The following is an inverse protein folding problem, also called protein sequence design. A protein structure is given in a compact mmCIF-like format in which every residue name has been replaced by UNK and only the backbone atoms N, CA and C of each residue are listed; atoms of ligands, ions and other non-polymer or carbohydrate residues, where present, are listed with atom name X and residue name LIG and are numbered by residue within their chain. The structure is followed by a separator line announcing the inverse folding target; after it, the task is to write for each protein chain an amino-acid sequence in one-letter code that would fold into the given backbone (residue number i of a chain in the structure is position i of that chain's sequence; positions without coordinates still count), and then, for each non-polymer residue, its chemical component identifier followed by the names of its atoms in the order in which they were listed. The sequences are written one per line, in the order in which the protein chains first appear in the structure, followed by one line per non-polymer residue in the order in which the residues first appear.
data_IF_473723039076
#
_entry.id   IF_473723039076
#
_cell.length_a   1.000
_cell.length_b   1.000
_cell.length_c   1.000
_cell.angle_alpha   90.00
_cell.angle_beta   90.00
_cell.angle_gamma   90.00
#
_symmetry.space_group_name_H-M   'P 1'
#
loop_
_entity.id
_entity.type
_entity.pdbx_description
1 polymer ?
#
# COMPACT_ATOMS: atom_id res chain seq x y z
N UNK A 1 -24.69 25.05 48.75
CA UNK A 1 -26.48 24.91 49.68
C UNK A 1 -27.66 25.22 49.43
N UNK A 2 -28.20 24.16 49.53
CA UNK A 2 -29.99 24.69 49.02
C UNK A 2 -30.76 25.79 48.11
N UNK A 3 -31.80 25.38 47.33
CA UNK A 3 -32.43 24.30 47.21
C UNK A 3 -33.16 24.69 46.17
N UNK A 4 -33.60 24.31 44.86
CA UNK A 4 -35.49 24.25 44.66
C UNK A 4 -36.72 24.44 45.42
N UNK A 5 -37.81 24.56 45.03
CA UNK A 5 -38.45 23.94 44.62
C UNK A 5 -39.30 24.35 43.35
N UNK A 6 -40.24 23.75 42.92
CA UNK A 6 -41.25 24.40 42.06
C UNK A 6 -42.53 24.17 42.29
N UNK A 7 -43.58 25.10 41.67
CA UNK A 7 -44.75 24.57 41.46
C UNK A 7 -45.92 25.22 40.37
N UNK A 8 -46.66 25.17 39.22
CA UNK A 8 -48.24 26.02 39.73
C UNK A 8 -47.98 26.71 38.38
N UNK A 9 -48.47 26.49 37.19
CA UNK A 9 -49.85 26.21 36.43
C UNK A 9 -50.77 27.32 36.39
N UNK A 10 -51.32 27.20 35.36
CA UNK A 10 -52.84 27.59 34.31
C UNK A 10 -52.50 29.23 33.94
N UNK A 11 -53.10 29.60 32.89
CA UNK A 11 -54.31 29.04 31.83
C UNK A 11 -54.99 30.23 31.50
N UNK A 12 -55.30 30.20 30.34
CA UNK A 12 -56.60 31.07 29.59
C UNK A 12 -56.14 32.31 29.15
N UNK A 13 -56.26 32.39 27.73
CA UNK A 13 -57.15 33.38 26.90
C UNK A 13 -56.80 34.28 26.12
N UNK A 14 -56.53 34.96 25.15
CA UNK A 14 -57.10 34.75 23.72
C UNK A 14 -56.88 35.65 22.80
N UNK A 15 -56.96 35.62 21.52
CA UNK A 15 -57.27 36.19 20.48
C UNK A 15 -56.97 35.39 19.37
N UNK A 16 -57.95 35.32 18.76
CA UNK A 16 -58.39 34.30 17.12
C UNK A 16 -57.95 35.43 15.78
N UNK A 17 -57.12 35.44 14.88
CA UNK A 17 -57.17 36.03 13.55
C UNK A 17 -56.57 34.71 12.64
N UNK A 18 -57.55 34.20 12.15
CA UNK A 18 -57.50 33.02 11.11
C UNK A 18 -56.77 32.94 9.75
N UNK A 19 -56.31 32.89 8.84
CA UNK A 19 -56.04 33.04 7.32
C UNK A 19 -56.29 31.40 7.06
N UNK A 20 -57.44 31.06 6.10
CA UNK A 20 -57.48 29.82 4.97
C UNK A 20 -56.70 30.26 4.19
N UNK A 21 -55.48 29.49 3.94
CA UNK A 21 -54.57 29.25 2.80
C UNK A 21 -54.93 27.40 1.95
N UNK A 22 -56.03 27.62 1.42
CA UNK A 22 -55.64 26.28 -0.29
C UNK A 22 -54.74 26.32 -0.50
N UNK A 23 -53.37 25.50 -0.28
CA UNK A 23 -52.20 25.84 -0.84
C UNK A 23 -51.39 23.89 -0.87
N UNK A 24 -51.68 23.64 -2.08
CA UNK A 24 -51.07 22.39 -2.22
C UNK A 24 -49.86 21.88 -1.57
N UNK A 25 -50.24 20.51 -1.38
CA UNK A 25 -48.94 19.70 -0.44
C UNK A 25 -47.84 19.45 -1.87
N UNK A 26 -46.66 20.38 -1.76
CA UNK A 26 -45.72 19.48 -2.97
C UNK A 26 -44.85 18.88 -2.07
N UNK A 27 -45.46 17.69 -2.44
CA UNK A 27 -44.67 16.43 -1.80
C UNK A 27 -42.86 16.64 -2.42
N UNK A 28 -42.43 16.72 -1.85
CA UNK A 28 -40.89 17.40 -2.13
C UNK A 28 -40.27 15.82 -2.26
N UNK A 29 -40.39 15.04 -3.11
CA UNK A 29 -39.61 14.09 -3.35
C UNK A 29 -38.00 14.54 -3.02
N UNK A 30 -37.08 13.75 -1.88
CA UNK A 30 -35.87 13.87 -2.22
C UNK A 30 -34.75 12.69 -2.37
N UNK A 31 -35.36 12.37 -3.45
CA UNK A 31 -34.87 10.91 -4.56
C UNK A 31 -34.03 11.02 -5.09
N UNK A 32 -33.80 11.77 -5.43
CA UNK A 32 -32.76 12.23 -6.58
C UNK A 32 -31.54 12.69 -6.14
N UNK A 33 -31.70 13.64 -5.27
CA UNK A 33 -30.61 14.26 -4.02
C UNK A 33 -29.99 13.04 -3.37
N UNK A 34 -30.77 12.38 -2.75
CA UNK A 34 -30.65 11.47 -1.20
C UNK A 34 -29.44 9.78 -1.55
N UNK A 35 -29.96 9.98 -3.03
CA UNK A 35 -29.77 8.50 -3.89
C UNK A 35 -28.29 8.83 -4.34
N UNK A 36 -28.50 9.76 -5.15
CA UNK A 36 -26.94 10.75 -5.93
C UNK A 36 -25.84 10.58 -4.67
N UNK A 37 -26.13 10.94 -3.76
CA UNK A 37 -25.29 11.09 -2.49
C UNK A 37 -25.11 9.54 -1.64
N UNK A 38 -25.99 9.02 -1.70
CA UNK A 38 -25.61 7.58 -1.25
C UNK A 38 -25.16 6.89 -2.15
N UNK A 39 -24.62 7.45 -3.26
CA UNK A 39 -24.02 6.48 -4.44
C UNK A 39 -23.16 6.95 -4.27
N UNK A 40 -22.35 8.54 -3.89
CA UNK A 40 -21.15 8.33 -4.21
C UNK A 40 -20.44 8.41 -2.94
N UNK A 41 -20.97 7.83 -1.38
CA UNK A 41 -20.27 7.46 -0.33
C UNK A 41 -20.84 5.77 -0.25
N UNK A 42 -20.56 4.81 -0.78
CA UNK A 42 -20.71 3.61 -0.75
C UNK A 42 -19.59 2.92 -1.73
N UNK A 43 -18.77 1.64 -1.61
CA UNK A 43 -18.34 1.18 -2.05
C UNK A 43 -18.67 0.63 -3.76
N UNK A 44 -17.78 0.57 -4.23
CA UNK A 44 -17.58 0.18 -5.77
C UNK A 44 -18.32 -1.68 -5.51
N UNK A 45 -19.48 -1.71 -6.04
CA UNK A 45 -19.56 -3.39 -6.07
C UNK A 45 -20.42 -3.62 -7.39
N UNK A 46 -20.69 -2.88 -8.38
CA UNK A 46 -21.49 -2.87 -9.66
C UNK A 46 -20.77 -4.03 -10.61
N UNK A 47 -19.52 -4.05 -10.56
CA UNK A 47 -18.89 -4.81 -11.36
C UNK A 47 -18.10 -5.87 -10.32
N UNK A 48 -17.75 -6.84 -10.34
CA UNK A 48 -16.57 -8.05 -9.37
C UNK A 48 -16.12 -9.12 -10.64
N UNK A 49 -15.11 -8.98 -10.73
CA UNK A 49 -14.19 -9.93 -11.10
C UNK A 49 -13.38 -11.04 -9.93
N UNK A 50 -13.04 -12.00 -9.81
CA UNK A 50 -12.43 -12.67 -8.89
C UNK A 50 -11.27 -13.44 -9.91
N UNK A 51 -9.98 -13.26 -9.45
CA UNK A 51 -8.57 -13.82 -10.02
C UNK A 51 -7.96 -14.48 -9.11
N UNK A 52 -7.54 -15.42 -8.84
CA UNK A 52 -6.42 -16.17 -7.76
C UNK A 52 -6.45 -15.29 -6.34
N UNK A 53 -5.97 -14.57 -5.85
CA UNK A 53 -5.92 -13.93 -4.62
C UNK A 53 -6.41 -12.58 -4.58
N UNK A 54 -6.95 -11.84 -5.43
CA UNK A 54 -7.80 -10.98 -5.75
C UNK A 54 -9.71 -10.63 -5.84
N UNK A 55 -9.74 -9.79 -5.38
CA UNK A 55 -11.56 -9.77 -6.12
C UNK A 55 -11.35 -8.54 -6.11
N UNK A 56 -11.47 -7.64 -7.28
CA UNK A 56 -11.42 -6.52 -8.08
C UNK A 56 -13.03 -6.32 -8.35
N UNK A 57 -13.44 -4.96 -7.41
CA UNK A 57 -14.93 -4.49 -7.39
C UNK A 57 -14.75 -3.32 -7.89
N UNK A 58 -15.78 -3.09 -8.85
CA UNK A 58 -15.52 -1.61 -9.45
C UNK A 58 -17.07 -0.89 -9.61
N UNK A 59 -17.19 0.15 -9.75
CA UNK A 59 -18.23 0.91 -10.46
C UNK A 59 -18.70 0.40 -11.94
N UNK A 60 -18.16 0.00 -12.58
CA UNK A 60 -18.32 -0.36 -13.77
C UNK A 60 -16.95 -1.50 -14.25
N UNK A 61 -17.46 -1.51 -15.67
CA UNK A 61 -16.73 -2.51 -16.24
C UNK A 61 -14.81 -1.69 -16.27
N UNK A 62 -14.06 -2.71 -15.65
CA UNK A 62 -12.21 -2.08 -15.99
C UNK A 62 -11.72 -1.53 -17.34
N UNK A 63 -11.29 -0.36 -17.76
CA UNK A 63 -10.71 -0.20 -18.83
C UNK A 63 -9.32 -1.38 -18.99
N UNK A 64 -9.25 -2.46 -20.02
CA UNK A 64 -7.99 -3.16 -19.52
C UNK A 64 -8.00 -4.01 -18.55
N UNK A 65 -9.00 -3.94 -18.00
CA UNK A 65 -9.07 -5.33 -16.84
C UNK A 65 -8.49 -6.44 -16.90
N UNK A 66 -8.01 -7.11 -18.08
CA UNK A 66 -6.86 -8.89 -18.40
C UNK A 66 -6.20 -7.93 -18.15
N UNK A 67 -5.53 -6.56 -18.26
CA UNK A 67 -4.09 -6.09 -18.42
C UNK A 67 -3.74 -6.12 -16.42
N UNK A 68 -5.12 -5.32 -15.75
CA UNK A 68 -4.94 -5.39 -14.90
C UNK A 68 -4.72 -6.53 -13.89
N UNK A 69 -5.61 -7.32 -13.93
CA UNK A 69 -5.41 -8.89 -13.77
C UNK A 69 -3.82 -9.27 -14.01
N UNK A 70 -3.31 -9.27 -15.32
CA UNK A 70 -2.17 -9.80 -15.26
C UNK A 70 -0.99 -8.91 -14.63
N UNK A 71 -1.01 -7.97 -14.47
CA UNK A 71 -0.13 -7.02 -13.96
C UNK A 71 -0.20 -7.62 -11.90
N UNK A 72 -1.38 -7.33 -11.47
CA UNK A 72 -1.62 -8.53 -10.17
C UNK A 72 -1.35 -9.55 -10.16
N UNK A 73 -1.39 -10.48 -11.04
CA UNK A 73 -1.08 -12.04 -11.15
C UNK A 73 0.97 -11.93 -10.92
N UNK A 74 1.63 -11.31 -11.55
CA UNK A 74 2.62 -10.97 -11.63
C UNK A 74 3.33 -10.42 -10.47
N UNK A 75 2.67 -9.41 -10.00
CA UNK A 75 3.11 -9.04 -8.82
C UNK A 75 3.13 -10.23 -7.53
N UNK A 76 1.91 -10.89 -8.00
CA UNK A 76 1.70 -11.83 -6.51
C UNK A 76 2.84 -13.40 -6.94
N UNK A 77 3.55 -13.64 -8.32
CA UNK A 77 4.12 -14.63 -9.00
C UNK A 77 5.56 -13.97 -8.24
N UNK A 78 6.04 -12.62 -8.58
CA UNK A 78 7.31 -11.94 -8.02
C UNK A 78 7.75 -12.18 -6.79
N UNK A 79 6.37 -12.14 -6.05
CA UNK A 79 6.30 -12.50 -4.44
C UNK A 79 7.06 -13.36 -4.02
N UNK A 80 6.33 -15.12 -4.52
CA UNK A 80 6.63 -16.04 -3.77
C UNK A 80 7.82 -16.62 -4.91
N UNK A 81 8.18 -16.26 -5.98
CA UNK A 81 9.60 -16.41 -6.65
C UNK A 81 10.49 -15.58 -5.98
N UNK A 82 10.63 -14.62 -5.84
CA UNK A 82 11.89 -13.33 -5.49
C UNK A 82 11.93 -13.84 -4.02
N UNK A 83 11.07 -13.79 -3.10
CA UNK A 83 11.46 -14.07 -1.79
C UNK A 83 10.73 -15.12 -1.03
N UNK A 84 10.51 -16.35 -1.77
CA UNK A 84 10.57 -17.43 -1.31
C UNK A 84 9.39 -17.37 0.05
N UNK A 85 7.96 -16.37 -0.50
CA UNK A 85 7.32 -16.72 0.93
C UNK A 85 5.44 -17.25 0.06
N UNK A 86 5.30 -18.24 0.44
CA UNK A 86 4.30 -18.98 -0.16
C UNK A 86 3.24 -17.93 0.25
N UNK A 87 2.10 -17.97 -0.92
CA UNK A 87 0.52 -16.96 -1.05
C UNK A 87 -0.47 -17.22 0.59
N UNK A 88 -0.51 -16.46 0.90
CA UNK A 88 -1.50 -16.38 1.68
C UNK A 88 -2.56 -16.98 1.64
N UNK A 89 -3.37 -16.95 2.71
CA UNK A 89 -4.83 -17.94 2.30
C UNK A 89 -6.07 -17.20 2.14
N UNK A 90 -5.90 -15.45 2.65
CA UNK A 90 -6.81 -14.57 2.84
C UNK A 90 -6.52 -13.80 0.88
N UNK A 91 -8.20 -13.57 1.16
CA UNK A 91 -7.99 -12.45 -0.55
C UNK A 91 -7.93 -11.34 -0.22
N UNK A 92 -7.13 -10.40 -1.10
CA UNK A 92 -7.29 -9.04 -1.16
C UNK A 92 -8.00 -8.23 -2.17
N UNK A 93 -8.86 -7.43 -1.51
CA UNK A 93 -10.30 -6.67 -2.20
C UNK A 93 -9.66 -5.74 -2.62
N UNK A 94 -9.61 -5.54 -3.96
CA UNK A 94 -9.58 -4.13 -4.49
C UNK A 94 -10.70 -3.47 -4.65
N UNK A 95 -11.18 -2.29 -4.16
CA UNK A 95 -11.92 -1.23 -4.47
C UNK A 95 -11.65 -0.17 -5.23
N UNK A 96 -12.44 -0.04 -6.59
CA UNK A 96 -11.91 0.53 -7.51
C UNK A 96 -12.85 0.89 -7.90
N UNK A 97 -12.28 2.33 -7.76
CA UNK A 97 -13.29 3.62 -7.40
C UNK A 97 -13.61 4.01 -9.54
N UNK A 98 -14.25 4.83 -9.68
CA UNK A 98 -14.22 5.29 -11.13
C UNK A 98 -13.59 6.50 -11.66
N UNK A 99 -13.60 7.06 -10.54
CA UNK A 99 -12.87 8.51 -10.81
C UNK A 99 -11.97 9.55 -9.17
N UNK A 100 -11.73 10.28 -9.24
CA UNK A 100 -10.78 10.65 -7.79
C UNK A 100 -11.94 11.68 -7.54
N UNK A 101 -12.88 12.18 -7.78
CA UNK A 101 -13.62 12.99 -6.92
C UNK A 101 -14.45 11.69 -5.88
N UNK A 102 -15.10 10.78 -6.67
CA UNK A 102 -16.03 9.72 -5.57
C UNK A 102 -14.85 8.97 -4.73
N UNK A 103 -13.82 8.48 -5.12
CA UNK A 103 -12.98 7.98 -4.51
C UNK A 103 -12.40 9.08 -3.16
N UNK A 104 -12.10 10.50 -3.42
CA UNK A 104 -11.65 11.13 -2.56
C UNK A 104 -13.05 11.24 -1.60
N UNK A 105 -14.15 11.42 -1.84
CA UNK A 105 -15.20 11.84 -1.11
C UNK A 105 -15.65 10.56 -0.33
N UNK A 106 -15.52 9.27 -0.87
CA UNK A 106 -15.61 8.14 0.38
C UNK A 106 -14.35 7.85 1.20
N UNK A 107 -13.13 8.35 0.65
CA UNK A 107 -12.12 8.03 1.73
C UNK A 107 -12.20 9.39 2.66
N UNK A 108 -12.53 10.50 2.98
CA UNK A 108 -12.70 11.42 3.60
C UNK A 108 -14.08 11.50 4.23
N UNK A 109 -15.32 10.41 3.90
CA UNK A 109 -15.74 10.44 4.81
C UNK A 109 -15.81 8.74 5.80
N UNK A 110 -15.06 8.33 5.39
CA UNK A 110 -14.81 6.49 5.56
C UNK A 110 -13.65 6.76 6.60
N UNK A 111 -12.60 7.48 5.95
CA UNK A 111 -11.12 7.33 6.75
C UNK A 111 -10.67 8.83 6.77
N UNK A 112 -11.59 9.59 8.04
CA UNK A 112 -11.04 11.03 7.66
C UNK A 112 -9.89 11.41 8.34
N UNK A 113 -8.46 10.34 8.50
CA UNK A 113 -7.61 10.82 9.61
C UNK A 113 -6.58 10.39 8.45
N UNK A 114 -6.44 9.57 7.67
CA UNK A 114 -5.99 9.41 6.72
C UNK A 114 -5.81 10.59 5.85
N UNK A 115 -4.12 10.58 5.09
CA UNK A 115 -3.77 12.04 4.06
C UNK A 115 -4.60 11.73 2.86
N UNK A 116 -4.93 12.88 2.17
CA UNK A 116 -4.78 12.65 0.57
C UNK A 116 -3.78 11.90 -0.25
N UNK A 117 -4.29 10.83 -0.84
CA UNK A 117 -3.61 9.61 -1.42
C UNK A 117 -4.03 8.93 -2.52
N UNK A 118 -3.56 8.54 -3.54
CA UNK A 118 -4.32 7.72 -4.79
C UNK A 118 -4.78 6.45 -4.52
N UNK A 119 -3.86 5.94 -3.53
CA UNK A 119 -4.28 4.55 -3.48
C UNK A 119 -4.15 4.30 -1.71
N UNK A 120 -4.42 3.83 -1.39
CA UNK A 120 -4.51 2.81 0.01
C UNK A 120 -4.92 1.51 0.25
N UNK A 121 -3.45 0.85 1.18
CA UNK A 121 -3.67 -0.74 1.67
C UNK A 121 -4.73 -0.46 2.84
N UNK A 122 -5.51 -1.35 3.13
CA UNK A 122 -5.77 -1.30 4.49
C UNK A 122 -6.50 -2.31 5.19
N UNK A 123 -5.43 -2.81 6.20
CA UNK A 123 -5.67 -4.43 6.63
C UNK A 123 -6.55 -4.64 8.04
N UNK A 124 -7.20 -5.10 8.27
CA UNK A 124 -8.07 -5.47 9.31
C UNK A 124 -8.02 -6.97 9.29
N UNK A 125 -8.58 -7.60 10.86
CA UNK A 125 -8.72 -8.94 11.38
C UNK A 125 -9.68 -9.64 10.19
N UNK A 126 -10.67 -8.83 9.46
CA UNK A 126 -11.61 -9.07 8.80
C UNK A 126 -11.52 -9.22 6.83
N UNK A 127 -10.86 -7.76 6.73
CA UNK A 127 -10.72 -7.86 5.76
C UNK A 127 -8.93 -7.19 4.93
N UNK A 128 -8.67 -7.48 4.07
CA UNK A 128 -7.23 -6.65 3.62
C UNK A 128 -8.01 -6.16 1.92
N UNK A 129 -8.13 -4.78 2.52
CA UNK A 129 -8.40 -3.89 1.13
C UNK A 129 -7.42 -3.07 1.06
N UNK A 130 -7.88 -2.83 -0.85
CA UNK A 130 -6.97 -1.97 -1.66
C UNK A 130 -8.30 -1.09 -1.59
N UNK A 131 -8.05 0.73 -1.37
CA UNK A 131 -8.99 1.81 -2.33
C UNK A 131 -7.77 2.19 -3.42
N UNK A 132 -8.77 2.55 -4.28
CA UNK A 132 -7.78 2.98 -5.29
C UNK A 132 -8.86 3.71 -6.70
N UNK A 133 -8.84 4.76 -7.54
CA UNK A 133 -9.06 5.14 -8.72
C UNK A 133 -8.62 5.31 -9.60
N UNK A 134 -9.49 4.65 -10.57
CA UNK A 134 -9.13 4.90 -12.16
C UNK A 134 -8.02 6.30 -11.88
N UNK A 135 -7.30 6.02 -13.02
CA UNK A 135 -6.46 7.02 -13.83
C UNK A 135 -5.17 7.01 -14.37
N UNK A 136 -4.29 7.52 -14.83
CA UNK A 136 -2.72 7.52 -15.15
C UNK A 136 -2.02 6.74 -14.59
N UNK A 137 -1.94 6.58 -12.98
CA UNK A 137 -0.99 6.02 -12.36
C UNK A 137 -1.36 4.13 -12.02
N UNK A 138 -2.68 4.40 -12.34
CA UNK A 138 -3.16 2.93 -11.64
C UNK A 138 -2.46 1.50 -11.26
N UNK A 139 -1.75 1.38 -12.41
CA UNK A 139 -1.04 0.12 -12.61
C UNK A 139 0.37 0.45 -11.01
N UNK A 140 0.80 1.31 -11.22
CA UNK A 140 1.85 1.64 -9.97
C UNK A 140 0.92 2.04 -8.99
N UNK A 141 -0.18 2.30 -8.74
CA UNK A 141 -0.58 2.25 -7.19
C UNK A 141 -1.22 0.78 -6.91
N UNK A 142 -1.91 0.10 -8.28
CA UNK A 142 -2.03 -1.13 -7.11
C UNK A 142 -0.94 -1.80 -7.15
N UNK A 143 -0.13 -2.07 -7.74
CA UNK A 143 1.12 -2.83 -7.70
C UNK A 143 1.79 -2.78 -5.87
N UNK A 144 1.86 -1.60 -6.24
CA UNK A 144 2.49 -1.00 -4.48
C UNK A 144 1.28 -1.28 -3.46
N UNK A 145 -0.23 -1.20 -3.47
CA UNK A 145 -1.16 -1.54 -2.28
C UNK A 145 -1.00 -2.62 -2.77
N UNK A 146 -1.42 -3.40 -3.51
CA UNK A 146 -1.15 -4.75 -3.28
C UNK A 146 -0.28 -5.81 -2.69
N UNK A 147 1.12 -5.35 -2.88
CA UNK A 147 1.88 -5.84 -2.46
C UNK A 147 1.56 -6.01 -1.05
N UNK A 148 1.18 -4.88 -0.08
CA UNK A 148 1.32 -4.77 1.31
C UNK A 148 0.14 -5.78 1.44
N UNK A 149 -0.75 -6.43 0.50
CA UNK A 149 -2.19 -6.76 0.86
C UNK A 149 -1.54 -8.54 0.71
N UNK A 150 -0.64 -8.79 -0.40
CA UNK A 150 -0.36 -10.09 -0.21
C UNK A 150 0.95 -10.13 1.33
N UNK A 151 1.70 -9.39 0.74
CA UNK A 151 2.30 -9.32 2.54
C UNK A 151 1.49 -9.69 3.90
N UNK A 152 0.73 -9.33 4.00
CA UNK A 152 0.25 -9.05 4.94
C UNK A 152 -0.95 -10.57 5.01
N UNK A 153 -1.84 -10.48 3.71
CA UNK A 153 -2.37 -12.19 3.83
C UNK A 153 -1.19 -13.33 4.12
N UNK A 154 0.05 -13.16 3.65
CA UNK A 154 1.05 -14.31 3.51
C UNK A 154 2.02 -14.33 5.04
N UNK A 155 2.20 -13.10 5.76
CA UNK A 155 3.12 -13.41 6.88
C UNK A 155 2.63 -12.20 7.97
N UNK A 156 1.45 -11.88 8.15
CA UNK A 156 0.84 -11.24 8.80
C UNK A 156 1.53 -9.90 8.97
N UNK A 157 1.94 -9.48 10.24
CA UNK A 157 2.49 -7.95 10.65
C UNK A 157 4.08 -8.09 9.96
N UNK A 158 4.32 -7.67 9.10
CA UNK A 158 6.00 -7.39 8.67
C UNK A 158 6.49 -5.73 9.10
N UNK A 159 7.60 -5.34 9.47
CA UNK A 159 8.15 -4.46 9.83
C UNK A 159 8.17 -3.53 8.93
N UNK A 160 7.90 -2.32 9.12
CA UNK A 160 7.38 -0.91 8.56
C UNK A 160 8.32 -1.29 7.42
N UNK A 161 9.49 -0.96 7.58
CA UNK A 161 10.70 -0.77 6.71
C UNK A 161 10.69 -1.66 4.92
N UNK A 162 10.08 -3.11 5.81
CA UNK A 162 10.56 -3.99 4.83
C UNK A 162 9.22 -4.08 4.12
N UNK A 163 7.96 -3.66 4.53
CA UNK A 163 6.67 -3.70 4.06
C UNK A 163 6.78 -2.62 2.79
N UNK A 164 6.83 -1.76 3.06
CA UNK A 164 7.32 -0.40 2.29
C UNK A 164 8.22 -0.19 1.16
N UNK A 165 9.34 -1.00 1.91
CA UNK A 165 10.60 -1.21 0.82
C UNK A 165 10.55 -2.37 0.03
N UNK A 166 9.37 -3.29 0.17
CA UNK A 166 9.23 -4.27 -1.38
C UNK A 166 8.12 -4.01 -1.77
N UNK A 167 7.15 -2.95 -1.22
CA UNK A 167 6.12 -2.19 -1.93
C UNK A 167 6.66 -1.34 -3.02
N UNK A 168 7.53 -0.46 -2.70
CA UNK A 168 8.36 0.36 -3.13
C UNK A 168 9.28 0.01 -4.56
N UNK A 169 9.75 -1.96 -4.52
CA UNK A 169 10.07 -2.52 -5.11
C UNK A 169 9.10 -2.86 -6.53
N UNK A 170 7.99 -3.32 -5.70
CA UNK A 170 7.20 -4.36 -6.60
C UNK A 170 6.53 -3.33 -7.61
N UNK A 171 6.14 -2.25 -7.08
CA UNK A 171 5.49 -1.17 -7.82
C UNK A 171 5.82 -0.70 -9.15
N UNK A 172 7.30 -1.30 -9.60
CA UNK A 172 8.29 -0.74 -10.53
C UNK A 172 7.40 -2.32 -11.49
N UNK A 173 7.17 -1.75 -13.12
CA UNK A 173 6.71 -2.69 -13.76
C UNK A 173 7.78 -3.92 -13.74
N UNK A 174 7.22 -5.38 -14.38
CA UNK A 174 7.90 -6.36 -15.04
C UNK A 174 8.87 -6.06 -16.06
N UNK A 175 8.66 -5.39 -16.96
CA UNK A 175 9.51 -5.19 -18.24
C UNK A 175 10.86 -3.91 -17.84
N UNK A 176 10.67 -3.89 -16.64
CA UNK A 176 11.63 -2.84 -16.36
C UNK A 176 12.94 -3.55 -16.01
N UNK A 177 14.31 -3.40 -16.67
CA UNK A 177 15.32 -3.84 -16.44
C UNK A 177 15.89 -3.54 -15.09
N UNK A 178 16.35 -5.20 -14.47
CA UNK A 178 16.59 -4.54 -13.22
C UNK A 178 15.80 -4.22 -11.94
N UNK A 179 14.34 -3.99 -12.30
CA UNK A 179 12.96 -3.47 -11.23
C UNK A 179 13.98 -2.67 -10.67
N UNK A 180 14.36 -1.39 -11.31
CA UNK A 180 15.32 -0.27 -10.90
C UNK A 180 13.99 0.69 -11.11
N UNK A 181 13.61 1.44 -9.78
CA UNK A 181 13.03 2.96 -9.30
C UNK A 181 13.49 3.84 -9.61
N UNK A 182 13.75 4.30 -11.13
CA UNK A 182 14.71 5.29 -11.89
C UNK A 182 14.46 6.50 -11.15
N UNK A 183 13.34 7.10 -10.18
CA UNK A 183 13.05 8.15 -9.54
C UNK A 183 13.67 8.18 -8.12
N UNK A 184 13.49 6.86 -7.33
CA UNK A 184 14.29 6.96 -5.95
C UNK A 184 16.16 6.60 -6.13
N UNK A 185 16.60 6.18 -7.24
CA UNK A 185 17.62 5.96 -7.87
C UNK A 185 18.09 7.52 -7.90
N UNK A 186 17.65 8.41 -8.51
CA UNK A 186 18.30 9.33 -8.90
C UNK A 186 18.15 10.42 -7.75
N UNK A 187 17.26 10.52 -6.92
CA UNK A 187 17.32 11.06 -5.44
C UNK A 187 18.56 10.76 -4.57
N UNK A 188 18.31 9.19 -4.64
CA UNK A 188 19.58 8.76 -4.05
C UNK A 188 20.93 8.59 -4.26
N UNK A 189 21.10 8.46 -5.56
CA UNK A 189 22.67 9.32 -6.23
C UNK A 189 23.11 10.83 -6.29
N UNK A 190 21.60 11.54 -5.92
CA UNK A 190 22.38 12.80 -5.58
C UNK A 190 22.15 13.37 -4.29
N UNK A 191 21.72 12.12 -3.38
CA UNK A 191 21.69 12.46 -2.07
C UNK A 191 23.10 11.98 -1.12
N UNK A 192 23.64 10.84 -1.86
CA UNK A 192 24.89 10.21 -1.41
C UNK A 192 26.19 11.13 -2.13
N UNK A 193 25.57 11.92 -2.94
CA UNK A 193 26.88 12.67 -3.80
C UNK A 193 27.07 14.00 -2.89
N UNK A 194 25.70 13.94 -1.61
CA UNK A 194 26.00 15.16 -0.43
C UNK A 194 26.24 14.76 0.57
N UNK A 195 27.06 13.11 0.50
CA UNK A 195 27.07 12.57 2.09
C UNK A 195 26.19 11.78 2.80
N UNK A 196 25.04 11.49 2.30
CA UNK A 196 24.24 10.52 2.57
C UNK A 196 24.64 9.38 3.09
N UNK A 197 24.25 8.49 3.91
CA UNK A 197 24.53 7.34 4.35
C UNK A 197 23.12 6.09 5.16
N UNK A 198 23.20 5.57 4.49
CA UNK A 198 22.43 4.25 5.07
C UNK A 198 22.28 4.57 6.61
N UNK A 199 21.07 3.91 7.13
CA UNK A 199 21.09 3.79 8.58
C UNK A 199 19.98 2.53 8.91
N UNK A 200 20.61 1.45 8.41
CA UNK A 200 19.39 0.31 8.36
C UNK A 200 18.40 0.01 10.47
N UNK A 201 19.51 0.35 11.00
CA UNK A 201 18.81 0.28 12.57
C UNK A 201 18.14 1.51 12.84
N UNK A 202 18.32 2.30 12.03
CA UNK A 202 17.17 3.50 12.36
C UNK A 202 15.83 3.15 11.86
N UNK A 203 15.52 2.91 10.79
CA UNK A 203 14.67 2.37 9.57
C UNK A 203 13.84 1.02 10.20
N UNK A 204 14.61 0.01 11.07
CA UNK A 204 14.06 -0.97 11.49
C UNK A 204 13.12 -0.83 13.08
N UNK A 205 13.99 0.75 13.57
CA UNK A 205 13.01 1.29 14.70
C UNK A 205 11.72 2.18 14.63
N UNK A 206 11.46 2.62 12.89
CA UNK A 206 10.82 3.54 12.56
C UNK A 206 9.16 2.04 12.42
N UNK A 207 8.27 2.59 13.42
CA UNK A 207 6.92 1.61 13.82
C UNK A 207 5.26 2.11 12.66
N UNK A 208 5.44 3.37 12.79
CA UNK A 208 4.06 3.85 12.20
C UNK A 208 4.88 4.96 10.87
N UNK A 209 3.84 4.93 9.73
CA UNK A 209 3.85 5.51 8.14
C UNK A 209 4.05 7.29 8.75
N UNK A 210 3.29 7.33 9.83
CA UNK A 210 4.00 8.88 10.05
C UNK A 210 4.89 9.37 10.42
N UNK A 211 5.91 8.46 10.78
CA UNK A 211 7.14 8.52 10.95
C UNK A 211 8.07 8.59 9.98
N UNK A 212 7.67 7.51 8.90
CA UNK A 212 8.65 7.61 7.83
C UNK A 212 8.19 9.38 6.71
N UNK A 213 9.64 9.48 6.62
CA UNK A 213 9.61 10.48 5.45
C UNK A 213 9.54 9.77 4.05
N UNK A 214 10.00 10.74 2.76
CA UNK A 214 10.45 10.30 1.88
C UNK A 214 11.18 9.48 1.54
N UNK A 215 12.57 10.31 2.21
CA UNK A 215 13.93 9.88 1.86
C UNK A 215 14.04 8.03 2.60
N UNK A 216 12.95 7.98 3.77
CA UNK A 216 13.34 6.57 4.34
C UNK A 216 13.01 5.67 3.46
N UNK A 217 11.40 5.86 2.63
CA UNK A 217 10.71 4.76 1.54
C UNK A 217 11.99 4.78 0.76
N UNK A 218 12.52 5.53 0.06
CA UNK A 218 14.03 5.39 -0.93
C UNK A 218 15.28 4.43 -0.33
N UNK A 219 15.12 4.94 0.93
CA UNK A 219 16.52 4.12 1.79
C UNK A 219 15.47 2.45 1.53
N UNK A 220 14.62 2.08 2.20
CA UNK A 220 13.88 0.83 2.54
C UNK A 220 13.94 0.39 1.21
N UNK A 221 13.64 0.76 0.35
CA UNK A 221 13.66 0.63 -1.40
C UNK A 221 15.21 -0.23 -1.53
N UNK A 222 15.83 0.87 -1.42
CA UNK A 222 17.98 0.82 -1.72
C UNK A 222 18.06 -0.62 -0.98
N UNK A 223 17.72 -0.97 0.35
CA UNK A 223 18.38 -2.07 1.06
C UNK A 223 17.42 -3.53 0.82
N UNK A 224 16.11 -3.30 0.00
CA UNK A 224 15.23 -4.35 -0.36
C UNK A 224 16.06 -4.68 -1.57
N UNK A 225 16.70 -3.59 -2.51
CA UNK A 225 16.96 -3.67 -4.16
C UNK A 225 18.53 -4.50 -3.79
N UNK A 226 19.08 -4.04 -3.02
CA UNK A 226 20.66 -3.96 -2.96
C UNK A 226 20.93 -6.06 -1.90
N UNK A 227 19.54 -5.93 -1.22
CA UNK A 227 19.48 -7.62 -0.70
C UNK A 227 19.32 -8.74 -1.58
N UNK A 228 18.49 -8.42 -2.48
CA UNK A 228 18.10 -9.15 -3.79
C UNK A 228 18.90 -8.85 -4.63
N UNK A 229 19.78 -8.24 -5.30
CA UNK A 229 20.60 -7.98 -6.11
C UNK A 229 21.45 -8.30 -6.19
N UNK A 230 22.71 -8.13 -5.06
CA UNK A 230 23.94 -7.53 -4.70
C UNK A 230 24.18 -8.31 -3.33
N UNK A 231 23.41 -8.10 -2.24
CA UNK A 231 24.15 -9.02 -1.20
C UNK A 231 24.51 -10.48 -1.26
N UNK A 232 25.42 -10.38 -0.68
CA UNK A 232 25.90 -12.37 -0.76
C UNK A 232 24.96 -12.80 0.15
N UNK A 233 23.87 -13.59 -0.27
CA UNK A 233 23.04 -14.51 0.46
C UNK A 233 21.57 -13.50 1.21
N UNK A 234 21.84 -12.16 0.56
CA UNK A 234 20.62 -11.23 1.21
C UNK A 234 19.10 -11.84 0.61
N UNK A 235 18.82 -12.02 -0.36
CA UNK A 235 18.00 -12.87 -1.03
C UNK A 235 17.08 -13.93 0.08
N UNK A 236 18.42 -14.85 0.31
CA UNK A 236 17.83 -15.96 1.25
C UNK A 236 17.71 -15.46 2.88
N UNK A 237 18.35 -14.61 3.28
CA UNK A 237 18.33 -13.32 4.27
C UNK A 237 16.67 -12.93 4.74
N UNK A 238 16.54 -12.27 3.62
CA UNK A 238 14.81 -12.42 3.84
C UNK A 238 14.30 -12.42 3.29
N UNK A 239 14.22 -13.86 2.63
CA UNK A 239 12.87 -14.89 2.55
C UNK A 239 12.60 -15.39 4.36
N UNK A 240 14.26 -15.91 4.61
CA UNK A 240 13.98 -16.72 6.24
C UNK A 240 13.13 -15.70 7.54
N UNK A 241 14.09 -14.65 7.13
CA UNK A 241 13.16 -13.81 7.75
C UNK A 241 11.63 -13.52 7.81
N UNK A 242 11.16 -13.56 6.51
CA UNK A 242 9.34 -13.71 6.95
C UNK A 242 9.19 -14.67 6.75
N UNK A 243 9.53 -16.15 6.44
CA UNK A 243 9.22 -17.13 7.13
C UNK A 243 9.15 -17.35 8.79
N UNK A 244 10.26 -16.57 9.40
CA UNK A 244 10.07 -16.32 10.48
C UNK A 244 9.00 -15.55 11.08
N UNK A 245 8.94 -14.80 10.64
CA UNK A 245 7.34 -13.26 10.68
C UNK A 245 6.06 -14.44 10.72
N UNK A 246 6.34 -15.46 9.38
CA UNK A 246 5.02 -15.76 9.47
C UNK A 246 4.61 -17.09 10.43
N UNK A 247 5.46 -17.74 10.97
CA UNK A 247 5.72 -18.74 12.32
C UNK A 247 5.19 -17.67 13.58
N UNK A 248 4.93 -16.67 13.51
CA UNK A 248 4.65 -15.93 14.80
C UNK A 248 5.57 -15.82 15.52
N UNK A 249 6.90 -16.03 15.29
CA UNK A 249 8.08 -15.90 15.88
C UNK A 249 8.73 -14.25 15.76
N UNK A 250 9.64 -13.58 16.30
CA UNK A 250 10.14 -12.54 16.74
C UNK A 250 11.45 -12.60 16.06
N UNK A 251 11.36 -12.45 14.70
CA UNK A 251 13.07 -12.46 14.04
C UNK A 251 14.04 -11.80 14.39
N UNK A 252 15.48 -12.37 14.95
CA UNK A 252 16.13 -11.02 15.76
C UNK A 252 16.63 -9.93 14.15
N UNK A 253 16.36 -8.80 14.18
CA UNK A 253 16.57 -8.15 13.33
C UNK A 253 17.66 -7.86 11.91
N UNK A 254 17.45 -7.71 10.81
CA UNK A 254 18.12 -8.05 9.87
C UNK A 254 19.86 -6.85 9.87
N UNK A 255 19.46 -5.88 10.81
CA UNK A 255 20.54 -5.29 10.98
C UNK A 255 21.58 -6.04 11.78
N UNK A 256 21.89 -6.79 12.46
CA UNK A 256 21.95 -7.91 13.40
C UNK A 256 22.38 -8.99 12.76
N UNK A 257 21.48 -9.42 11.96
CA UNK A 257 21.86 -10.51 11.01
C UNK A 257 22.91 -10.14 9.80
N UNK A 258 23.43 -9.18 9.25
CA UNK A 258 23.67 -8.91 8.55
C UNK A 258 25.50 -8.79 9.26
N UNK A 259 25.73 -8.94 10.57
CA UNK A 259 26.92 -8.89 11.20
C UNK A 259 27.41 -7.54 12.11
N UNK A 260 29.30 -8.25 12.46
CA UNK A 260 29.58 -7.42 13.10
C UNK A 260 29.78 -6.01 12.62
N UNK A 261 30.29 -6.01 11.52
CA UNK A 261 30.39 -4.82 10.80
C UNK A 261 29.47 -4.08 9.83
N UNK A 262 28.55 -3.77 10.27
CA UNK A 262 26.88 -3.16 9.80
C UNK A 262 27.84 -1.62 9.40
N UNK A 263 28.47 -1.09 9.83
CA UNK A 263 29.06 0.38 9.21
C UNK A 263 29.63 0.03 7.61
N UNK A 264 30.16 -0.60 7.08
CA UNK A 264 30.89 -1.50 6.21
C UNK A 264 30.00 -1.67 5.08
N UNK A 265 28.81 -2.96 5.44
CA UNK A 265 27.70 -3.31 4.83
C UNK A 265 26.83 -1.63 4.40
N UNK A 266 26.23 -1.11 5.34
CA UNK A 266 25.80 0.75 4.89
C UNK A 266 26.38 1.29 3.78
N UNK A 267 28.06 1.00 4.01
CA UNK A 267 29.05 1.84 3.05
C UNK A 267 29.14 1.05 1.67
N UNK A 268 28.41 -0.49 1.97
CA UNK A 268 28.32 -0.86 0.59
C UNK A 268 26.96 -0.63 -0.42
N UNK A 269 25.79 -0.76 0.56
CA UNK A 269 24.52 -0.01 -0.32
C UNK A 269 24.79 1.44 -0.62
N UNK A 270 25.38 2.07 -0.03
CA UNK A 270 25.80 3.59 -0.35
C UNK A 270 26.47 3.75 -1.87
N UNK A 271 27.34 2.78 -1.73
CA UNK A 271 28.34 2.34 -2.99
C UNK A 271 27.12 1.77 -4.21
N UNK A 272 26.13 0.72 -3.89
CA UNK A 272 25.85 0.45 -4.87
C UNK A 272 24.85 1.01 -6.02
N UNK A 273 24.41 1.88 -5.29
CA UNK A 273 23.17 2.86 -5.44
C UNK A 273 24.17 3.53 -6.43
N UNK A 274 25.18 4.39 -6.15
CA UNK A 274 25.64 5.25 -7.07
C UNK A 274 26.29 4.77 -8.31
N UNK A 275 26.58 3.20 -8.18
CA UNK A 275 27.10 2.23 -9.01
C UNK A 275 25.83 2.11 -10.21
N UNK A 276 24.57 1.61 -9.59
CA UNK A 276 23.14 1.04 -10.25
C UNK A 276 22.92 2.64 -10.98
N UNK A 277 23.26 3.71 -10.57
CA UNK A 277 22.58 5.12 -10.99
C UNK A 277 23.77 5.68 -12.42
N UNK A 278 24.87 5.05 -12.09
CA UNK A 278 25.75 5.19 -13.20
C UNK A 278 25.75 4.54 -14.31
N UNK A 279 25.02 3.18 -14.42
CA UNK A 279 24.15 2.34 -15.43
C UNK A 279 25.41 1.42 -15.97
N UNK A 280 26.19 0.83 -14.37
CA UNK A 280 26.87 -0.24 -14.52
C UNK A 280 25.73 -1.45 -13.97
N UNK A 281 25.40 -1.96 -14.91
CA UNK A 281 24.19 -3.46 -14.65
C UNK A 281 25.05 -4.56 -14.12
N UNK A 282 24.59 -4.06 -12.88
CA UNK A 282 24.09 -5.60 -12.03
C UNK A 282 23.57 -6.47 -12.39
N UNK A 283 24.33 -7.76 -13.33
CA UNK A 283 23.89 -8.95 -13.41
C UNK A 283 23.30 -9.32 -12.21
N UNK A 284 21.91 -9.86 -12.50
CA UNK A 284 21.18 -10.87 -11.58
C UNK A 284 21.84 -11.91 -11.22
N UNK A 285 21.98 -12.35 -9.51
CA UNK A 285 22.58 -13.35 -9.58
C UNK A 285 22.10 -14.56 -10.17
N UNK A 286 21.06 -14.72 -10.56
CA UNK A 286 19.97 -16.02 -11.38
C UNK A 286 20.75 -16.08 -12.69
N UNK A 287 21.32 -15.49 -13.35
CA UNK A 287 21.65 -16.32 -15.19
C UNK A 287 23.03 -17.03 -14.59
N UNK A 288 23.84 -16.85 -13.46
CA UNK A 288 24.97 -17.68 -12.96
C UNK A 288 25.00 -19.23 -13.58
N UNK A 289 24.23 -19.63 -13.59
CA UNK A 289 24.20 -21.43 -13.55
C UNK A 289 23.65 -22.01 -15.10
N UNK A 290 23.74 -21.53 -15.62
CA UNK A 290 22.79 -22.07 -16.71
C UNK A 290 24.35 -22.29 -17.84
N UNK A 291 25.34 -22.27 -17.98
CA UNK A 291 26.79 -21.96 -18.69
C UNK A 291 27.86 -22.52 -18.10
N UNK A 292 27.62 -23.77 -17.07
CA UNK A 292 28.95 -24.37 -17.12
C UNK A 292 28.58 -25.70 -17.12
N UNK A 293 29.20 -26.95 -17.70
CA UNK A 293 29.00 -28.09 -17.77
C UNK A 293 28.18 -29.18 -18.07
N UNK A 294 28.54 -28.85 -19.58
CA UNK A 294 28.25 -30.30 -20.14
C UNK A 294 30.27 -30.94 -20.27
N UNK A 295 30.51 -32.30 -19.72
CA UNK A 295 31.91 -32.77 -20.33
C UNK A 295 31.15 -34.20 -21.49
N UNK A 296 31.76 -34.35 -22.27
CA UNK A 296 31.81 -34.96 -23.43
C UNK A 296 30.41 -35.73 -24.25
#
# INVERSE_FOLDING_TARGET
MRRRPATGSSSWARLVAGWIFSGAAILFFPGCAATRQQQTDSLPSRHAVRSHQVLLLSDQKVPGEEEVLAELGQVRARITDELGVPPGEREVVVYLFSDRDRYASYMRATHPNLPARRAFFIGTPKELAVYAHWGDHILVDLRHEYTHGLLHAAVGHVPLWIDEGIAEYMEVGSDEIGNVNREHLGRLAQTASQGWRPDLKRLERLEEVGEMSREDYHEAWAWVHYLLHQAPGGQQLLSEYLVELRRGQSPTPISARLGNDLAAVEGQVARYVVQLGAGDHVVPATFRLQSAESPE
#
